data_IF_248426444225
#
_entry.id   IF_248426444225
#
_cell.length_a   1.000
_cell.length_b   1.000
_cell.length_c   1.000
_cell.angle_alpha   90.00
_cell.angle_beta   90.00
_cell.angle_gamma   90.00
#
_symmetry.space_group_name_H-M   'P 1'
#
loop_
_entity.id
_entity.type
_entity.pdbx_description
1 polymer ?
#
# COMPACT_ATOMS: atom_id res chain seq x y z
N UNK A 1 7.78 7.00 4.00
CA UNK A 1 8.34 5.90 4.57
C UNK A 1 8.78 5.02 3.69
N UNK A 2 9.64 4.17 4.01
CA UNK A 2 10.20 3.11 2.99
C UNK A 2 10.30 1.74 3.74
N UNK A 3 9.36 0.87 3.14
CA UNK A 3 9.08 -0.16 4.42
C UNK A 3 9.34 -1.49 2.75
N UNK A 4 10.19 -2.03 2.96
CA UNK A 4 10.89 -3.19 1.93
C UNK A 4 10.68 -4.56 2.78
N UNK A 5 10.05 -5.29 2.78
CA UNK A 5 9.83 -6.94 3.31
C UNK A 5 10.03 -7.47 2.03
N UNK A 6 10.91 -7.47 1.28
CA UNK A 6 11.64 -8.59 0.04
C UNK A 6 12.19 -9.46 0.74
N UNK A 7 12.32 -10.91 0.23
CA UNK A 7 13.28 -11.31 0.16
C UNK A 7 13.64 -12.18 1.98
N UNK A 8 12.03 -12.75 2.07
CA UNK A 8 11.69 -13.47 3.69
C UNK A 8 12.51 -12.66 5.13
N UNK A 9 13.37 -11.70 4.79
CA UNK A 9 14.32 -10.65 5.64
C UNK A 9 13.20 -10.34 6.56
N UNK A 10 11.80 -9.74 6.87
CA UNK A 10 11.06 -9.88 8.11
C UNK A 10 10.31 -11.07 7.90
N UNK A 11 11.53 -11.75 9.40
CA UNK A 11 11.26 -12.75 9.69
C UNK A 11 9.99 -13.20 10.64
N UNK A 12 9.19 -13.82 10.28
CA UNK A 12 8.01 -14.64 10.93
C UNK A 12 6.92 -13.42 11.41
N UNK A 13 5.83 -13.58 10.88
CA UNK A 13 4.08 -12.89 11.52
C UNK A 13 4.12 -11.69 10.57
N UNK A 14 3.19 -11.98 9.24
CA UNK A 14 2.45 -10.77 9.13
C UNK A 14 1.84 -9.75 9.77
N UNK A 15 1.47 -10.37 11.44
CA UNK A 15 1.66 -9.47 12.46
C UNK A 15 2.43 -8.47 13.05
N UNK A 16 3.19 -8.73 12.70
CA UNK A 16 4.60 -8.22 13.43
C UNK A 16 4.99 -6.73 12.77
N UNK A 17 4.67 -7.05 10.87
CA UNK A 17 4.66 -6.05 10.20
C UNK A 17 3.49 -5.28 10.62
N UNK A 18 2.21 -5.56 10.57
CA UNK A 18 0.90 -4.95 10.85
C UNK A 18 1.40 -3.99 12.08
N UNK A 19 1.78 -4.59 13.17
CA UNK A 19 1.82 -4.09 14.52
C UNK A 19 3.07 -2.63 13.74
N UNK A 20 3.92 -3.39 13.68
CA UNK A 20 5.12 -2.17 13.05
C UNK A 20 4.69 -0.89 12.50
N UNK A 21 3.51 -1.53 12.08
CA UNK A 21 3.14 -0.11 10.64
C UNK A 21 2.35 0.70 11.18
N UNK A 22 1.41 -0.42 12.40
CA UNK A 22 0.38 0.48 12.99
C UNK A 22 0.81 1.72 13.66
N UNK A 23 1.54 1.46 14.51
CA UNK A 23 2.06 2.09 15.62
C UNK A 23 3.20 3.37 14.95
N UNK A 24 3.86 2.72 13.86
CA UNK A 24 4.92 4.19 12.54
C UNK A 24 3.71 4.87 12.70
N UNK A 25 2.35 4.72 11.92
CA UNK A 25 1.14 5.37 11.09
C UNK A 25 0.86 6.49 12.52
N UNK A 26 0.48 5.69 13.58
CA UNK A 26 0.17 6.37 14.98
C UNK A 26 1.25 7.52 15.22
N UNK A 27 2.21 7.10 15.16
CA UNK A 27 3.35 8.15 15.88
C UNK A 27 3.64 9.41 15.00
N UNK A 28 3.36 9.20 13.80
CA UNK A 28 3.45 10.27 12.79
C UNK A 28 1.90 11.23 13.06
N UNK A 29 1.11 10.92 13.50
CA UNK A 29 -0.07 11.84 13.63
C UNK A 29 -0.52 12.50 12.49
N UNK A 30 -0.57 12.12 11.30
CA UNK A 30 -1.04 12.48 10.39
C UNK A 30 0.27 14.07 9.59
N UNK A 31 1.56 13.63 9.79
CA UNK A 31 2.71 14.71 9.52
C UNK A 31 2.85 14.48 7.78
N UNK A 32 2.66 15.23 7.06
CA UNK A 32 3.19 15.07 5.83
C UNK A 32 4.37 13.80 5.50
N UNK A 33 4.20 13.12 4.62
CA UNK A 33 4.68 12.25 4.45
C UNK A 33 5.08 12.28 2.55
N UNK A 34 6.40 12.58 2.15
CA UNK A 34 6.89 13.10 1.01
C UNK A 34 6.74 11.73 -0.23
N UNK A 35 7.49 10.79 0.48
CA UNK A 35 7.75 9.31 -0.30
C UNK A 35 6.58 8.52 0.55
N UNK A 36 5.59 7.51 0.11
CA UNK A 36 5.28 5.94 1.06
C UNK A 36 5.83 4.94 0.16
N UNK A 37 6.36 4.18 0.10
CA UNK A 37 6.85 3.34 -0.61
C UNK A 37 7.03 1.33 0.66
N UNK A 38 5.67 0.93 -0.10
CA UNK A 38 5.63 -0.45 0.37
C UNK A 38 6.18 -1.33 -0.47
N UNK A 39 7.23 -2.33 -0.49
CA UNK A 39 7.54 -3.63 -1.42
C UNK A 39 7.63 -4.65 -0.32
N UNK A 40 6.83 -5.38 -0.87
CA UNK A 40 6.38 -6.82 0.01
C UNK A 40 6.05 -8.03 -0.34
N UNK A 41 6.46 -9.27 -0.25
CA UNK A 41 6.38 -10.44 -0.89
C UNK A 41 7.55 -11.62 -0.21
N UNK A 42 7.42 -12.48 -0.38
CA UNK A 42 7.36 -14.20 -0.20
C UNK A 42 6.88 -13.92 1.04
N UNK A 43 5.84 -14.10 1.14
CA UNK A 43 4.90 -15.04 2.58
C UNK A 43 4.95 -16.06 2.14
N UNK A 44 6.17 -16.94 2.71
CA UNK A 44 6.05 -18.64 2.26
C UNK A 44 5.14 -19.46 3.06
N UNK A 45 4.75 -18.63 3.80
CA UNK A 45 4.35 -19.44 5.24
C UNK A 45 2.65 -19.42 5.10
N UNK A 46 1.96 -20.71 5.05
CA UNK A 46 0.65 -20.52 4.80
C UNK A 46 -0.23 -20.88 5.81
N UNK A 47 0.37 -20.01 6.82
CA UNK A 47 -0.67 -20.19 8.29
C UNK A 47 -0.52 -19.03 8.96
N UNK A 48 -2.18 -18.26 9.42
CA UNK A 48 -2.75 -17.80 10.62
C UNK A 48 -3.10 -16.04 9.81
N UNK A 49 -2.61 -15.65 8.86
CA UNK A 49 -3.29 -14.52 8.51
C UNK A 49 -4.17 -14.79 6.83
N UNK A 50 -5.54 -14.57 7.17
CA UNK A 50 -5.96 -14.25 6.08
C UNK A 50 -5.78 -13.67 5.35
N UNK A 51 -5.69 -13.82 3.58
CA UNK A 51 -5.85 -12.79 2.75
C UNK A 51 -6.77 -11.98 2.63
N UNK A 52 -7.71 -11.55 3.65
CA UNK A 52 -8.57 -10.80 3.47
C UNK A 52 -8.10 -9.75 4.96
N UNK A 53 -7.49 -10.24 6.06
CA UNK A 53 -6.67 -9.34 6.78
C UNK A 53 -5.69 -8.55 6.24
N UNK A 54 -4.88 -9.23 5.21
CA UNK A 54 -3.62 -8.65 4.47
C UNK A 54 -4.64 -7.32 3.61
N UNK A 55 -4.92 -7.95 3.14
CA UNK A 55 -6.37 -6.61 2.17
C UNK A 55 -6.77 -5.27 2.78
N UNK A 56 -7.12 -6.10 3.88
CA UNK A 56 -7.84 -4.65 4.99
C UNK A 56 -6.59 -3.78 5.77
N UNK A 57 -5.55 -4.59 6.05
CA UNK A 57 -4.22 -3.77 6.32
C UNK A 57 -3.26 -2.78 5.32
N UNK A 58 -3.90 -3.46 3.93
CA UNK A 58 -3.03 -2.57 2.84
C UNK A 58 -3.67 -1.62 2.28
N UNK A 59 -4.98 -1.73 2.38
CA UNK A 59 -6.26 -0.68 1.94
C UNK A 59 -6.37 0.73 3.15
N UNK A 60 -6.14 0.21 4.37
CA UNK A 60 -5.64 1.37 5.45
C UNK A 60 -4.31 1.82 5.44
N UNK A 61 -3.15 1.16 5.01
CA UNK A 61 -2.10 2.10 4.95
C UNK A 61 -2.11 2.68 3.80
N UNK A 62 -2.68 2.74 2.55
CA UNK A 62 -2.83 3.48 1.38
C UNK A 62 -3.41 4.62 1.84
N UNK A 63 -4.47 4.54 2.20
CA UNK A 63 -5.72 5.97 2.91
C UNK A 63 -4.76 6.29 3.45
N UNK A 64 -4.45 5.78 4.87
CA UNK A 64 -3.88 6.97 5.68
C UNK A 64 -2.55 7.68 5.20
N UNK A 65 -1.37 6.90 4.17
CA UNK A 65 -0.86 7.73 3.38
C UNK A 65 -1.18 8.70 2.15
N UNK A 66 -2.03 8.68 1.92
CA UNK A 66 -2.91 9.77 1.11
C UNK A 66 -3.51 10.60 2.68
N UNK A 67 -4.56 10.19 3.62
CA UNK A 67 -4.20 11.72 4.25
C UNK A 67 -3.35 12.14 5.03
N UNK A 68 -1.76 11.39 4.68
CA UNK A 68 -0.70 12.13 4.95
C UNK A 68 0.30 13.33 3.95
N UNK A 69 -1.03 13.44 3.51
CA UNK A 69 -0.63 14.74 1.59
C UNK A 69 0.95 14.06 1.46
N UNK A 70 0.38 12.62 1.05
CA UNK A 70 1.38 11.99 0.13
C UNK A 70 1.53 12.57 -1.23
N UNK A 71 2.94 12.29 -1.71
CA UNK A 71 3.20 13.00 -3.06
C UNK A 71 3.69 11.86 -4.20
N UNK A 72 4.43 11.05 -3.23
CA UNK A 72 4.77 9.94 -3.94
C UNK A 72 4.18 8.14 -3.47
N UNK A 73 3.40 7.60 -3.75
CA UNK A 73 2.81 6.57 -3.54
C UNK A 73 3.23 5.25 -4.35
N UNK A 74 4.21 4.22 -3.53
CA UNK A 74 4.61 3.26 -4.47
C UNK A 74 4.26 1.83 -3.68
N UNK A 75 3.12 1.19 -4.39
CA UNK A 75 2.83 -0.19 -3.50
C UNK A 75 3.56 -1.75 -4.45
N UNK A 76 4.36 -2.55 -4.45
CA UNK A 76 4.56 -3.58 -4.62
C UNK A 76 4.35 -4.71 -4.18
N UNK A 77 3.73 -6.27 -4.68
CA UNK A 77 3.62 -7.05 -3.83
C UNK A 77 3.68 -8.19 -5.10
N UNK A 78 4.72 -8.67 -3.92
CA UNK A 78 5.11 -10.32 -4.63
C UNK A 78 4.24 -11.52 -3.46
N UNK A 79 3.28 -11.79 -4.51
CA UNK A 79 2.63 -13.15 -3.87
C UNK A 79 1.71 -13.82 -5.19
N UNK A 80 1.54 -14.88 -4.41
CA UNK A 80 1.41 -16.14 -5.81
C UNK A 80 -0.50 -15.32 -5.96
N UNK A 81 -0.85 -14.97 -5.41
CA UNK A 81 -2.71 -14.33 -5.54
C UNK A 81 -2.19 -12.98 -5.71
N UNK A 82 -3.03 -12.07 -6.34
CA UNK A 82 -3.14 -11.08 -6.41
C UNK A 82 -3.76 -10.39 -5.49
N UNK A 83 -4.11 -9.58 -4.76
CA UNK A 83 -4.46 -8.32 -4.26
C UNK A 83 -5.51 -7.68 -4.13
N UNK A 84 -6.72 -7.65 -3.59
CA UNK A 84 -8.32 -6.86 -4.27
C UNK A 84 -7.95 -5.87 -3.03
N UNK A 85 -7.49 -4.68 -3.94
CA UNK A 85 -7.31 -3.35 -3.33
C UNK A 85 -9.43 -2.85 -3.75
N UNK A 86 -9.37 -1.69 -2.63
CA UNK A 86 -10.87 -1.51 -2.28
C UNK A 86 -10.94 -0.78 -3.35
N UNK A 87 -12.67 -1.10 -3.80
CA UNK A 87 -13.24 -0.10 -5.04
C UNK A 87 -13.88 1.38 -5.02
N UNK A 88 -12.48 1.62 -4.83
CA UNK A 88 -12.83 3.41 -4.03
C UNK A 88 -12.03 4.16 -4.17
N UNK A 89 -12.17 5.33 -5.28
CA UNK A 89 -11.05 6.44 -5.78
C UNK A 89 -10.32 6.87 -5.12
N UNK A 90 -9.24 6.71 -5.12
CA UNK A 90 -8.38 7.95 -4.73
C UNK A 90 -8.34 9.61 -5.01
N UNK A 91 -8.62 9.91 -3.35
CA UNK A 91 -8.53 11.78 -3.17
C UNK A 91 -7.54 11.82 -2.72
N UNK A 92 -6.64 13.02 -3.23
CA UNK A 92 -5.46 13.62 -2.81
C UNK A 92 -5.02 15.06 -3.86
N UNK A 93 -5.24 16.16 -2.99
CA UNK A 93 -4.22 16.90 -3.17
C UNK A 93 -2.89 17.25 -3.52
N UNK A 94 -2.30 16.00 -3.12
CA UNK A 94 -0.74 16.09 -3.32
C UNK A 94 -0.14 14.94 -4.00
N UNK A 95 -0.86 14.12 -4.24
CA UNK A 95 -0.40 12.94 -5.17
C UNK A 95 0.35 13.14 -6.04
N UNK A 96 1.26 13.27 -6.82
CA UNK A 96 1.78 13.25 -7.52
C UNK A 96 2.26 12.20 -8.78
N UNK A 97 2.89 10.91 -7.81
CA UNK A 97 2.88 9.48 -8.57
C UNK A 97 2.51 8.64 -7.56
N UNK A 98 2.12 7.43 -8.22
CA UNK A 98 1.57 6.36 -7.98
C UNK A 98 1.89 5.29 -9.06
N UNK A 99 2.48 4.47 -8.04
CA UNK A 99 2.80 3.18 -9.04
C UNK A 99 2.65 2.17 -7.89
N UNK A 100 1.78 1.11 -8.57
CA UNK A 100 0.91 -0.33 -8.03
C UNK A 100 1.57 -1.30 -8.88
N UNK A 101 1.78 -2.43 -8.27
CA UNK A 101 1.67 -3.72 -8.50
C UNK A 101 1.53 -5.14 -7.97
N UNK A 102 1.37 -6.16 -8.58
CA UNK A 102 1.07 -7.49 -8.07
C UNK A 102 -0.22 -7.18 -6.92
N UNK A 103 -1.74 -6.69 -7.69
CA UNK A 103 -2.47 -6.11 -7.15
C UNK A 103 -3.65 -6.23 -7.95
N UNK A 104 -4.94 -6.78 -7.98
CA UNK A 104 -6.45 -6.72 -8.87
C UNK A 104 -6.65 -5.09 -8.55
N UNK A 105 -7.00 -4.58 -9.85
CA UNK A 105 -7.07 -3.09 -9.54
C UNK A 105 -8.29 -3.27 -10.60
N UNK A 106 -9.49 -2.50 -9.54
CA UNK A 106 -11.11 -2.63 -10.15
C UNK A 106 -11.55 -0.73 -10.34
N UNK A 107 -12.37 -0.79 -11.54
CA UNK A 107 -12.82 0.38 -12.11
C UNK A 107 -12.38 1.66 -10.77
N UNK A 108 -12.97 1.83 -9.95
CA UNK A 108 -13.07 2.32 -8.62
C UNK A 108 -11.95 3.37 -8.58
N UNK A 109 -11.10 2.25 -8.10
CA UNK A 109 -9.67 3.09 -8.10
C UNK A 109 -8.93 3.59 -9.08
N UNK A 110 -9.20 3.07 -10.06
CA UNK A 110 -8.57 3.71 -11.36
C UNK A 110 -9.03 5.23 -11.49
N UNK A 111 -10.30 5.66 -10.73
CA UNK A 111 -10.60 7.18 -11.14
C UNK A 111 -9.74 7.80 -10.09
N UNK A 112 -9.15 8.63 -10.66
CA UNK A 112 -8.59 10.02 -10.28
C UNK A 112 -8.65 11.06 -10.54
N UNK A 113 -10.23 11.42 -10.57
CA UNK A 113 -10.58 12.93 -10.89
C UNK A 113 -10.22 13.45 -9.45
N UNK A 114 -10.11 12.75 -8.33
CA UNK A 114 -10.08 13.13 -6.65
C UNK A 114 -8.35 13.58 -6.96
N UNK A 115 -7.48 13.67 -7.71
CA UNK A 115 -6.11 13.64 -7.84
C UNK A 115 -5.73 14.81 -9.02
N UNK A 116 -5.64 15.76 -8.56
CA UNK A 116 -5.49 16.98 -10.01
C UNK A 116 -4.11 16.93 -10.02
N UNK A 117 -3.17 17.04 -9.47
CA UNK A 117 -1.71 16.87 -9.15
C UNK A 117 -0.93 15.62 -9.71
N UNK A 118 -1.62 14.72 -9.90
CA UNK A 118 -1.28 13.52 -10.22
C UNK A 118 -0.28 13.40 -12.07
N UNK A 119 1.23 13.01 -12.07
CA UNK A 119 1.69 13.38 -12.98
C UNK A 119 1.97 12.19 -13.30
N UNK A 120 2.17 11.23 -12.60
CA UNK A 120 2.74 9.59 -13.13
C UNK A 120 2.16 8.72 -12.64
N UNK A 121 2.06 7.79 -13.14
CA UNK A 121 0.74 6.59 -12.91
C UNK A 121 1.69 5.20 -13.64
N UNK A 122 2.32 4.12 -12.77
CA UNK A 122 2.85 3.13 -13.46
C UNK A 122 1.90 2.01 -12.70
N UNK A 123 1.49 1.02 -13.47
CA UNK A 123 1.16 -0.21 -12.98
C UNK A 123 2.03 -1.73 -13.28
N UNK A 124 1.85 -2.66 -12.75
CA UNK A 124 3.29 -3.54 -12.52
C UNK A 124 2.15 -5.00 -12.69
N UNK A 125 2.13 -5.98 -13.54
CA UNK A 125 1.28 -6.88 -13.02
C UNK A 125 0.02 -6.86 -12.33
N UNK A 126 -0.75 -6.28 -12.86
CA UNK A 126 -2.34 -5.69 -11.92
C UNK A 126 -3.46 -6.22 -12.71
#
# INVERSE_FOLDING_TARGET
MHIVAAQGKFLGFVNKLREFVEHLLRARGGSPLDLCELRLGDFADKNWFTYEDMLRCFNHWIRHAVGCRVQVLRLLIHCNEYLELEDQPLVSQHLRRLEIGGVEVYTGLLNFSGCPNLEHLEFENC
#
